data_IF_311254671228
#
_entry.id   IF_311254671228
#
_cell.length_a   1.000
_cell.length_b   1.000
_cell.length_c   1.000
_cell.angle_alpha   90.00
_cell.angle_beta   90.00
_cell.angle_gamma   90.00
#
_symmetry.space_group_name_H-M   'P 1'
#
loop_
_entity.id
_entity.type
_entity.pdbx_description
1 polymer ?
#
# COMPACT_ATOMS: atom_id res chain seq x y z
N UNK A 1 -45.04 -6.51 -1.03
CA UNK A 1 -44.13 -6.58 0.31
C UNK A 1 -43.06 -7.51 -0.63
N UNK A 2 -42.96 -9.15 -1.06
CA UNK A 2 -41.94 -9.77 -1.51
C UNK A 2 -41.41 -9.28 -2.65
N UNK A 3 -42.79 -9.36 -3.65
CA UNK A 3 -42.23 -8.56 -5.14
C UNK A 3 -41.07 -7.64 -5.12
N UNK A 4 -41.68 -6.78 -3.96
CA UNK A 4 -40.89 -5.04 -3.97
C UNK A 4 -39.30 -5.44 -3.69
N UNK A 5 -39.42 -6.32 -2.28
CA UNK A 5 -37.82 -6.85 -2.26
C UNK A 5 -36.91 -7.44 -3.32
N UNK A 6 -37.66 -8.53 -3.95
CA UNK A 6 -37.20 -8.95 -5.25
C UNK A 6 -36.70 -7.80 -6.32
N UNK A 7 -37.32 -6.90 -6.77
CA UNK A 7 -37.02 -5.85 -7.85
C UNK A 7 -35.81 -4.93 -6.65
N UNK A 8 -35.97 -4.74 -5.55
CA UNK A 8 -34.66 -3.98 -5.09
C UNK A 8 -33.49 -5.12 -5.04
N UNK A 9 -33.29 -6.20 -5.06
CA UNK A 9 -32.39 -7.26 -4.95
C UNK A 9 -31.95 -6.82 -6.16
N UNK A 10 -32.30 -6.97 -7.34
CA UNK A 10 -31.93 -7.01 -9.20
C UNK A 10 -31.52 -5.75 -8.71
N UNK A 11 -32.14 -4.59 -8.62
CA UNK A 11 -31.65 -3.25 -8.71
C UNK A 11 -30.00 -3.12 -8.48
N UNK A 12 -29.89 -3.44 -6.76
CA UNK A 12 -29.35 -3.61 -6.27
C UNK A 12 -27.55 -4.70 -6.91
N UNK A 13 -27.80 -5.71 -7.48
CA UNK A 13 -27.57 -6.30 -7.62
C UNK A 13 -26.65 -5.68 -9.38
N UNK A 14 -27.61 -5.27 -9.89
CA UNK A 14 -26.95 -4.30 -11.20
C UNK A 14 -26.34 -2.94 -10.79
N UNK A 15 -26.83 -2.16 -9.53
CA UNK A 15 -25.76 -1.14 -9.26
C UNK A 15 -24.47 -1.37 -8.72
N UNK A 16 -24.47 -2.72 -8.19
CA UNK A 16 -23.12 -3.44 -7.84
C UNK A 16 -22.03 -3.95 -8.88
N UNK A 17 -22.99 -4.50 -10.15
CA UNK A 17 -22.16 -4.94 -11.23
C UNK A 17 -21.44 -3.60 -11.71
N UNK A 18 -22.41 -2.18 -12.00
CA UNK A 18 -21.92 -0.83 -12.63
C UNK A 18 -20.85 -0.23 -11.54
N UNK A 19 -21.07 -1.14 -10.33
CA UNK A 19 -19.61 0.28 -9.06
C UNK A 19 -18.54 -0.90 -9.72
N UNK A 20 -18.83 -1.90 -10.09
CA UNK A 20 -17.35 -2.92 -10.21
C UNK A 20 -17.02 -2.59 -11.45
N UNK A 21 -17.56 -2.42 -12.27
CA UNK A 21 -16.87 -1.99 -13.75
C UNK A 21 -16.21 -0.45 -13.69
N UNK A 22 -17.06 0.38 -13.15
CA UNK A 22 -16.05 1.68 -12.98
C UNK A 22 -14.91 1.43 -11.90
N UNK A 23 -15.04 0.68 -10.74
CA UNK A 23 -13.60 0.29 -10.30
C UNK A 23 -12.47 0.02 -11.00
N UNK A 24 -12.37 -0.80 -11.81
CA UNK A 24 -11.94 -2.12 -12.69
C UNK A 24 -11.42 -0.95 -13.83
N UNK A 25 -12.62 0.45 -14.17
CA UNK A 25 -11.87 1.13 -15.06
C UNK A 25 -10.85 2.52 -14.33
N UNK A 26 -11.55 3.04 -12.99
CA UNK A 26 -10.46 3.58 -12.17
C UNK A 26 -9.06 3.19 -11.95
N UNK A 27 -9.06 1.60 -11.54
CA UNK A 27 -8.04 1.12 -11.28
C UNK A 27 -6.68 0.89 -12.51
N UNK A 28 -7.56 0.63 -13.56
CA UNK A 28 -6.95 0.88 -15.37
C UNK A 28 -5.95 2.33 -15.31
N UNK A 29 -6.84 3.18 -15.63
CA UNK A 29 -6.83 4.63 -15.45
C UNK A 29 -5.49 5.58 -14.35
N UNK A 30 -5.99 4.89 -13.31
CA UNK A 30 -4.91 4.87 -12.20
C UNK A 30 -3.53 4.61 -12.58
N UNK A 31 -2.89 3.02 -13.04
CA UNK A 31 -2.12 2.56 -13.44
C UNK A 31 -1.54 3.12 -14.75
N UNK A 32 -2.47 3.74 -15.64
CA UNK A 32 -2.02 4.38 -16.70
C UNK A 32 -1.11 6.02 -15.88
N UNK A 33 -2.24 6.58 -15.69
CA UNK A 33 -1.27 7.90 -14.92
C UNK A 33 -0.39 7.51 -14.03
N UNK A 34 0.01 7.26 -13.44
CA UNK A 34 1.06 6.53 -12.88
C UNK A 34 2.16 6.12 -13.95
N UNK A 35 2.09 5.34 -14.46
CA UNK A 35 3.06 4.96 -15.56
C UNK A 35 3.30 6.06 -16.49
N UNK A 36 2.80 7.45 -16.97
CA UNK A 36 2.73 8.29 -17.66
C UNK A 36 3.96 9.67 -16.86
N UNK A 37 2.84 9.80 -15.53
CA UNK A 37 3.98 10.51 -14.74
C UNK A 37 5.32 10.12 -14.36
N UNK A 38 5.43 9.06 -14.08
CA UNK A 38 6.81 8.01 -14.43
C UNK A 38 7.60 8.20 -15.46
N UNK A 39 7.20 8.50 -16.47
CA UNK A 39 7.52 8.39 -17.85
C UNK A 39 8.28 9.87 -18.05
N UNK A 40 7.57 10.49 -17.68
CA UNK A 40 7.19 12.20 -18.11
C UNK A 40 8.30 12.87 -16.51
N UNK A 41 8.34 11.73 -15.91
CA UNK A 41 9.07 12.63 -14.33
C UNK A 41 8.36 13.83 -13.72
N UNK A 42 7.17 13.37 -13.78
CA UNK A 42 6.23 14.69 -12.78
C UNK A 42 6.31 14.30 -11.33
N UNK A 43 6.77 14.87 -10.61
CA UNK A 43 6.85 15.22 -9.18
C UNK A 43 5.35 15.16 -8.77
N UNK A 44 4.52 15.86 -9.62
CA UNK A 44 2.82 16.41 -9.53
C UNK A 44 1.95 17.06 -10.73
N UNK A 45 1.06 16.88 -10.48
CA UNK A 45 -0.06 18.05 -11.22
C UNK A 45 -1.29 18.28 -10.41
N UNK A 46 -1.73 19.22 -10.96
CA UNK A 46 -3.20 19.71 -10.15
C UNK A 46 -4.13 19.48 -11.51
N UNK A 47 -4.71 18.77 -11.37
CA UNK A 47 -6.39 18.82 -12.18
C UNK A 47 -7.22 18.96 -11.19
N UNK A 48 -8.63 19.54 -11.35
CA UNK A 48 -10.15 19.23 -10.82
C UNK A 48 -9.90 20.17 -9.53
N UNK A 49 -9.14 20.48 -9.12
CA UNK A 49 -8.68 20.82 -7.86
C UNK A 49 -8.34 20.25 -6.85
N UNK A 50 -7.45 19.17 -7.01
CA UNK A 50 -6.69 18.61 -6.69
C UNK A 50 -4.82 18.31 -7.14
N UNK A 51 -4.25 18.32 -6.05
CA UNK A 51 -2.90 18.23 -6.40
C UNK A 51 -2.54 16.60 -6.44
N UNK A 52 -2.12 16.16 -7.37
CA UNK A 52 -2.12 14.61 -7.53
C UNK A 52 -0.24 14.02 -7.88
N UNK A 53 -0.37 13.52 -6.77
CA UNK A 53 1.08 12.55 -6.94
C UNK A 53 1.56 11.22 -6.79
N UNK A 54 2.71 11.05 -7.40
CA UNK A 54 3.26 9.47 -7.30
C UNK A 54 3.41 9.30 -5.95
N UNK A 55 3.10 8.94 -5.09
CA UNK A 55 3.64 7.97 -3.79
C UNK A 55 3.83 6.31 -3.92
N UNK A 56 5.31 6.00 -3.02
CA UNK A 56 5.17 4.41 -2.90
C UNK A 56 4.06 3.56 -1.46
N UNK A 57 3.77 2.56 -1.75
CA UNK A 57 2.87 1.83 -1.04
C UNK A 57 3.42 0.28 -0.19
N UNK A 58 4.17 0.51 0.40
CA UNK A 58 4.66 -0.76 0.87
C UNK A 58 3.33 -1.87 1.61
N UNK A 59 3.67 -2.82 1.12
CA UNK A 59 2.89 -4.09 2.01
C UNK A 59 3.19 -4.91 2.64
N UNK A 60 3.45 -4.91 3.79
CA UNK A 60 4.70 -5.99 4.57
C UNK A 60 3.48 -7.29 4.87
N UNK A 61 4.15 -8.35 5.38
CA UNK A 61 3.97 -9.87 5.58
C UNK A 61 4.69 -10.72 6.15
N UNK A 62 4.25 -11.46 7.52
CA UNK A 62 5.39 -12.36 7.97
C UNK A 62 4.44 -13.67 7.54
N UNK A 63 4.97 -14.67 7.70
CA UNK A 63 4.53 -15.94 8.17
C UNK A 63 4.78 -16.55 9.00
N UNK A 64 4.02 -17.72 9.78
CA UNK A 64 4.18 -18.46 10.93
C UNK A 64 5.39 -18.74 10.48
N UNK A 65 6.00 -19.22 9.90
CA UNK A 65 7.44 -20.09 9.77
C UNK A 65 8.33 -19.30 9.74
N UNK A 66 8.00 -17.69 9.71
CA UNK A 66 9.25 -16.69 9.81
C UNK A 66 9.41 -15.71 10.88
N UNK A 67 7.88 -16.00 11.85
CA UNK A 67 7.85 -15.38 13.32
C UNK A 67 9.43 -15.47 14.09
N UNK A 68 9.72 -16.68 14.43
CA UNK A 68 10.46 -16.88 15.59
C UNK A 68 11.93 -15.93 14.84
N UNK A 69 12.54 -16.31 13.50
CA UNK A 69 13.63 -15.84 12.59
C UNK A 69 13.39 -13.95 12.62
N UNK A 70 12.43 -13.53 12.32
CA UNK A 70 11.74 -11.92 12.48
C UNK A 70 12.30 -11.64 13.75
N UNK A 71 11.66 -11.88 15.41
CA UNK A 71 11.98 -12.24 16.54
C UNK A 71 13.43 -11.85 16.77
N UNK A 72 14.67 -12.58 15.97
CA UNK A 72 15.84 -12.86 16.57
C UNK A 72 16.62 -12.09 15.56
N UNK A 73 15.77 -11.38 14.39
CA UNK A 73 16.11 -10.31 13.47
C UNK A 73 15.93 -8.96 14.31
N UNK A 74 14.82 -9.26 15.07
CA UNK A 74 14.75 -7.69 15.58
C UNK A 74 15.66 -7.34 16.74
N UNK A 75 15.77 -8.37 17.46
CA UNK A 75 17.01 -8.47 18.95
C UNK A 75 18.20 -7.77 18.11
N UNK A 76 18.55 -8.45 16.92
CA UNK A 76 20.23 -8.18 16.21
C UNK A 76 19.95 -6.57 15.62
N UNK A 77 19.03 -5.85 15.32
CA UNK A 77 18.54 -4.77 14.64
C UNK A 77 18.51 -3.80 16.25
N UNK A 78 18.44 -4.59 17.07
CA UNK A 78 18.46 -3.37 19.11
C UNK A 78 16.65 -2.91 18.72
N UNK A 79 15.51 -3.40 17.51
CA UNK A 79 14.28 -3.13 17.92
C UNK A 79 13.06 -3.76 18.46
N UNK A 80 13.87 -4.80 19.24
CA UNK A 80 12.94 -5.90 19.73
C UNK A 80 11.90 -5.21 21.06
N UNK A 81 11.82 -4.50 21.28
CA UNK A 81 11.11 -3.53 22.46
C UNK A 81 9.79 -2.73 21.68
N UNK A 82 10.23 -2.40 20.16
CA UNK A 82 9.10 -1.74 19.45
C UNK A 82 8.58 -2.79 19.13
N UNK A 83 8.63 -4.10 18.58
CA UNK A 83 8.38 -5.72 18.39
C UNK A 83 8.16 -6.68 19.53
N UNK A 84 6.98 -6.14 20.56
CA UNK A 84 6.87 -7.17 21.57
C UNK A 84 6.20 -8.69 21.22
N UNK A 85 5.25 -8.32 20.04
CA UNK A 85 5.29 -9.54 19.51
C UNK A 85 5.30 -9.02 17.53
N UNK A 86 5.10 -10.19 16.93
CA UNK A 86 5.10 -10.12 15.48
C UNK A 86 3.86 -9.22 14.92
N UNK A 87 3.98 -8.26 15.16
CA UNK A 87 2.64 -7.16 14.68
C UNK A 87 3.06 -6.71 13.07
N UNK A 88 2.62 -7.05 12.29
CA UNK A 88 3.23 -6.31 10.79
C UNK A 88 2.79 -5.22 10.87
N UNK A 89 1.84 -4.23 11.16
CA UNK A 89 1.91 -2.99 11.06
C UNK A 89 2.75 -2.08 12.30
N UNK A 90 3.24 -2.93 13.34
CA UNK A 90 4.48 -1.89 14.16
C UNK A 90 6.11 -2.44 12.99
N UNK A 91 6.15 -4.19 12.87
CA UNK A 91 7.33 -4.11 11.51
C UNK A 91 7.33 -3.08 10.64
N UNK A 92 6.05 -3.17 9.99
CA UNK A 92 5.93 -2.22 8.92
C UNK A 92 6.05 -0.51 9.00
N UNK A 93 6.08 0.06 10.37
CA UNK A 93 6.58 1.33 10.98
C UNK A 93 7.96 1.65 11.30
N UNK A 94 8.56 0.54 12.02
CA UNK A 94 9.76 0.78 12.39
C UNK A 94 10.35 -0.06 11.26
N UNK A 95 10.32 -0.45 9.88
CA UNK A 95 11.39 -0.68 8.56
C UNK A 95 11.24 0.98 7.89
N UNK A 96 9.79 1.33 7.81
CA UNK A 96 9.34 2.68 7.65
C UNK A 96 10.61 3.54 8.02
N UNK A 97 10.40 4.12 9.49
CA UNK A 97 11.57 4.93 10.03
C UNK A 97 12.59 4.96 9.91
N UNK A 98 13.60 3.60 10.03
CA UNK A 98 14.58 2.86 9.84
C UNK A 98 15.19 3.26 8.07
N UNK A 99 14.24 2.90 7.04
CA UNK A 99 13.89 3.38 5.48
C UNK A 99 14.47 5.21 5.86
N UNK A 100 13.80 5.75 6.41
CA UNK A 100 13.42 7.16 5.95
C UNK A 100 14.30 7.90 6.97
N UNK A 101 15.36 7.43 8.04
CA UNK A 101 16.29 7.70 8.00
C UNK A 101 17.58 7.26 7.75
N UNK A 102 17.70 6.15 7.18
CA UNK A 102 18.69 6.03 6.05
C UNK A 102 18.59 6.96 4.69
N UNK A 103 17.77 7.76 4.43
CA UNK A 103 17.48 8.42 3.33
C UNK A 103 17.34 7.34 1.34
N UNK A 104 16.62 6.23 2.45
CA UNK A 104 16.42 5.51 1.34
C UNK A 104 15.52 6.06 0.07
N UNK A 105 15.72 5.15 -0.71
CA UNK A 105 15.12 5.43 -2.19
C UNK A 105 13.30 4.93 -1.60
N UNK A 106 12.59 5.69 -1.79
CA UNK A 106 10.94 5.00 -1.57
C UNK A 106 10.53 4.05 -2.52
N UNK A 107 10.88 3.40 -3.64
CA UNK A 107 11.20 2.74 -4.72
C UNK A 107 11.20 1.35 -4.36
N UNK A 108 12.00 1.46 -2.73
CA UNK A 108 12.71 0.16 -2.49
C UNK A 108 11.65 -0.84 -1.30
N UNK A 109 12.05 -2.05 -1.16
CA UNK A 109 11.65 -2.67 -0.19
C UNK A 109 12.01 -1.99 1.13
N UNK A 110 11.55 -1.46 2.57
CA UNK A 110 12.39 -0.98 3.44
C UNK A 110 13.10 -2.49 4.12
N UNK A 111 13.12 -3.47 3.85
CA UNK A 111 13.05 -4.76 4.49
C UNK A 111 14.52 -5.17 4.07
N UNK A 112 15.12 -4.27 2.67
CA UNK A 112 16.20 -4.57 1.99
C UNK A 112 17.08 -4.64 2.40
N UNK A 113 18.74 -5.17 2.99
CA UNK A 113 19.76 -4.83 3.47
C UNK A 113 19.44 -4.48 4.91
N UNK A 114 18.78 -5.18 5.47
CA UNK A 114 18.63 -5.14 6.97
C UNK A 114 18.68 -6.80 7.22
N UNK A 115 18.59 -6.66 8.45
CA UNK A 115 19.12 -8.31 9.36
C UNK A 115 17.44 -8.69 8.63
N UNK A 116 15.87 -8.30 7.96
CA UNK A 116 14.72 -9.03 7.91
C UNK A 116 14.51 -8.89 6.21
N UNK A 117 15.83 -8.90 5.88
CA UNK A 117 15.57 -9.08 4.69
C UNK A 117 15.16 -10.89 3.93
N UNK A 118 14.25 -10.90 3.45
CA UNK A 118 14.09 -12.38 2.79
C UNK A 118 13.07 -13.21 4.19
N UNK A 119 13.24 -12.40 5.46
CA UNK A 119 12.08 -13.03 6.41
C UNK A 119 10.70 -12.67 6.36
N UNK A 120 10.87 -10.70 5.98
CA UNK A 120 9.61 -10.67 5.66
C UNK A 120 9.44 -10.13 4.28
N UNK A 121 7.73 -10.81 3.85
CA UNK A 121 7.33 -10.34 2.16
C UNK A 121 6.89 -9.43 2.37
N UNK A 122 7.28 -8.30 1.65
CA UNK A 122 7.23 -6.95 1.18
C UNK A 122 6.50 -6.43 -0.69
N UNK A 123 5.88 -5.88 -0.26
CA UNK A 123 5.38 -5.72 -1.79
C UNK A 123 5.29 -3.92 -1.81
N UNK A 124 6.31 -3.30 -2.74
CA UNK A 124 6.19 -2.33 -3.36
C UNK A 124 5.28 -2.01 -5.13
N UNK A 125 4.60 -0.93 -4.52
CA UNK A 125 3.66 -0.57 -5.84
C UNK A 125 3.60 1.07 -6.01
N UNK A 126 3.71 1.92 -6.46
CA UNK A 126 3.36 3.07 -6.92
C UNK A 126 1.87 3.16 -7.21
N UNK A 127 1.05 4.14 -6.12
CA UNK A 127 -0.26 4.76 -6.18
C UNK A 127 -0.02 6.17 -6.60
N UNK A 128 -1.60 6.23 -6.92
CA UNK A 128 -1.77 8.16 -7.44
C UNK A 128 -2.85 8.47 -6.24
N UNK A 129 -1.53 9.44 -5.52
CA UNK A 129 -2.43 10.02 -4.33
C UNK A 129 -3.06 11.54 -4.49
N UNK A 130 -4.06 11.97 -4.04
CA UNK A 130 -4.47 13.68 -4.29
C UNK A 130 -4.61 13.87 -2.67
N UNK A 131 -4.17 15.17 -2.40
CA UNK A 131 -4.48 16.48 -1.67
C UNK A 131 -5.71 17.27 -2.10
N UNK A 132 -6.93 17.51 -1.31
CA UNK A 132 -7.77 18.49 -2.00
C UNK A 132 -7.06 19.95 -1.40
N UNK A 133 -6.68 20.90 -2.58
CA UNK A 133 -5.86 22.20 -1.98
C UNK A 133 -7.12 23.05 -1.85
N UNK A 134 -7.54 23.77 -0.97
CA UNK A 134 -8.46 24.60 -0.10
C UNK A 134 -7.97 26.17 -0.37
#
# INVERSE_FOLDING_TARGET
>A
MLAEITELDKQIKELDAQTETLKKRRTHLERLAVEEMQTQRLDGVRVAGRSWRVEWEHSCSVTEATKDAVMEAATKAGCLKQLTSVNTARLKAVLKEQAQAAGRDASQPWSAGTPFEGLVGEYVAPRLRHVTVG
#
